data_IF_024078689474
#
_entry.id   IF_024078689474
#
_cell.length_a   1.000
_cell.length_b   1.000
_cell.length_c   1.000
_cell.angle_alpha   90.00
_cell.angle_beta   90.00
_cell.angle_gamma   90.00
#
_symmetry.space_group_name_H-M   'P 1'
#
loop_
_entity.id
_entity.type
_entity.pdbx_description
1 polymer ?
#
# COMPACT_ATOMS: atom_id res chain seq x y z
N UNK A 1 -23.22 19.39 -12.05
CA UNK A 1 -23.21 18.01 -12.55
C UNK A 1 -21.95 17.38 -12.87
N UNK A 2 -20.98 17.92 -14.12
CA UNK A 2 -19.35 17.88 -14.18
C UNK A 2 -18.33 17.89 -12.65
N UNK A 3 -18.58 19.15 -12.44
CA UNK A 3 -17.62 19.66 -11.23
C UNK A 3 -18.26 19.04 -10.02
N UNK A 4 -19.30 18.27 -9.83
CA UNK A 4 -20.00 17.78 -9.16
C UNK A 4 -19.19 16.73 -8.28
N UNK A 5 -19.38 15.70 -9.57
CA UNK A 5 -18.62 14.68 -9.32
C UNK A 5 -17.20 14.53 -9.26
N UNK A 6 -16.41 15.47 -9.65
CA UNK A 6 -14.82 15.71 -9.74
C UNK A 6 -14.67 16.00 -8.04
N UNK A 7 -15.51 16.85 -7.94
CA UNK A 7 -15.20 17.23 -6.60
C UNK A 7 -15.65 16.03 -5.39
N UNK A 8 -16.44 15.30 -5.55
CA UNK A 8 -16.76 14.25 -4.96
C UNK A 8 -15.35 13.31 -4.78
N UNK A 9 -15.07 13.07 -6.11
CA UNK A 9 -13.74 12.08 -6.45
C UNK A 9 -12.56 12.50 -5.52
N UNK A 10 -12.26 13.75 -5.46
CA UNK A 10 -11.25 14.35 -4.82
C UNK A 10 -11.21 14.01 -3.17
N UNK A 11 -12.76 14.47 -3.00
CA UNK A 11 -13.33 14.58 -1.40
C UNK A 11 -12.73 12.89 -1.00
N UNK A 12 -13.22 11.98 -1.82
CA UNK A 12 -13.23 10.28 -1.56
C UNK A 12 -11.95 10.13 -1.63
N UNK A 13 -10.75 10.65 -2.48
CA UNK A 13 -9.84 10.69 -2.77
C UNK A 13 -8.77 11.07 -1.52
N UNK A 14 -9.42 12.22 -0.41
CA UNK A 14 -8.64 12.81 0.26
C UNK A 14 -8.97 12.02 1.59
N UNK A 15 -10.13 11.45 1.53
CA UNK A 15 -10.59 10.53 2.68
C UNK A 15 -9.98 9.05 2.95
N UNK A 16 -9.60 8.56 1.23
CA UNK A 16 -9.04 6.80 1.42
C UNK A 16 -7.47 7.27 1.92
N UNK A 17 -7.05 8.69 1.61
CA UNK A 17 -5.29 9.04 1.94
C UNK A 17 -5.52 8.82 3.10
N UNK A 18 -6.38 9.47 3.86
CA UNK A 18 -6.46 9.67 5.45
C UNK A 18 -6.69 8.35 5.97
N UNK A 19 -7.73 7.39 5.74
CA UNK A 19 -7.56 6.27 6.65
C UNK A 19 -6.51 5.19 6.43
N UNK A 20 -5.70 5.64 5.15
CA UNK A 20 -4.88 4.35 4.64
C UNK A 20 -3.77 5.12 5.81
N UNK A 21 -3.47 6.39 5.86
CA UNK A 21 -2.33 6.78 6.76
C UNK A 21 -2.78 5.98 8.41
N UNK A 22 -3.93 6.17 8.82
CA UNK A 22 -4.31 5.41 10.09
C UNK A 22 -4.12 4.48 10.07
N UNK A 23 -4.40 3.60 9.15
CA UNK A 23 -4.15 1.93 8.97
C UNK A 23 -2.43 1.58 8.94
N UNK A 24 -2.16 2.65 8.47
CA UNK A 24 -0.11 2.38 8.46
C UNK A 24 -0.14 2.65 9.78
N UNK A 25 -0.38 3.45 10.49
CA UNK A 25 0.03 4.04 11.81
C UNK A 25 -0.50 2.79 12.94
N UNK A 26 -1.78 2.55 12.40
CA UNK A 26 -2.09 0.97 13.54
C UNK A 26 -1.06 -0.03 13.23
N UNK A 27 -0.23 0.09 12.32
CA UNK A 27 0.52 -1.77 11.27
C UNK A 27 1.87 -1.22 12.42
N UNK A 28 2.30 0.06 12.30
CA UNK A 28 3.22 0.26 13.34
C UNK A 28 3.22 -0.22 14.62
N UNK A 29 2.09 -0.53 15.23
CA UNK A 29 2.26 -1.01 16.54
C UNK A 29 2.33 -2.41 16.73
N UNK A 30 2.02 -3.06 15.57
CA UNK A 30 2.90 -4.58 15.53
C UNK A 30 4.08 -4.96 16.19
N UNK A 31 4.63 -5.65 17.24
CA UNK A 31 5.99 -5.91 17.57
C UNK A 31 6.22 -6.94 18.34
N UNK A 32 6.73 -7.42 18.04
CA UNK A 32 7.72 -8.74 18.51
C UNK A 32 7.39 -8.80 20.30
N UNK A 33 7.36 -7.59 21.15
CA UNK A 33 6.90 -7.38 22.22
C UNK A 33 5.41 -7.92 22.67
N UNK A 34 4.64 -7.20 21.90
CA UNK A 34 3.26 -7.70 21.90
C UNK A 34 3.33 -9.70 21.91
N UNK A 35 1.52 -9.99 23.03
CA UNK A 35 1.25 -10.94 22.99
C UNK A 35 0.69 -11.17 21.42
N UNK A 36 0.59 -12.72 21.39
CA UNK A 36 0.34 -12.69 20.13
C UNK A 36 -1.26 -12.73 19.84
N UNK A 37 -2.22 -12.35 20.97
CA UNK A 37 -3.45 -11.93 20.95
C UNK A 37 -3.37 -10.38 20.64
N UNK A 38 -2.71 -9.80 21.10
CA UNK A 38 -2.46 -8.23 21.02
C UNK A 38 -2.19 -8.30 18.99
N UNK A 39 -1.41 -8.86 18.59
CA UNK A 39 -0.77 -8.73 17.38
C UNK A 39 -1.95 -9.03 16.22
N UNK A 40 -2.74 -10.25 16.39
CA UNK A 40 -4.09 -10.71 16.28
C UNK A 40 -5.11 -9.56 16.05
N UNK A 41 -5.25 -8.63 17.03
CA UNK A 41 -6.23 -7.91 17.21
C UNK A 41 -5.85 -6.39 16.36
N UNK A 42 -4.52 -6.14 16.46
CA UNK A 42 -4.16 -4.71 15.31
C UNK A 42 -4.13 -5.64 13.87
N UNK A 43 -4.23 -6.85 13.91
CA UNK A 43 -4.28 -7.23 12.58
C UNK A 43 -5.72 -7.37 11.92
N UNK A 44 -6.38 -7.67 12.43
CA UNK A 44 -8.05 -7.77 12.49
C UNK A 44 -8.65 -6.34 12.33
N UNK A 45 -8.32 -5.56 13.20
CA UNK A 45 -8.73 -4.19 13.04
C UNK A 45 -8.25 -3.79 11.87
N UNK A 46 -6.92 -3.47 11.47
CA UNK A 46 -6.33 -2.92 10.14
C UNK A 46 -7.03 -4.10 9.20
N UNK A 47 -7.57 -5.23 8.85
CA UNK A 47 -8.22 -5.85 8.01
C UNK A 47 -9.65 -5.56 7.64
N UNK A 48 -9.91 -5.05 8.79
CA UNK A 48 -11.43 -4.04 9.12
C UNK A 48 -11.64 -2.80 8.46
N UNK A 49 -10.76 -2.45 8.72
CA UNK A 49 -10.44 -0.93 8.40
C UNK A 49 -10.24 -0.89 6.43
N UNK A 50 -9.55 -1.82 6.37
CA UNK A 50 -8.95 -2.02 4.78
C UNK A 50 -10.66 -2.38 3.70
N UNK A 51 -11.01 -2.85 4.54
CA UNK A 51 -12.45 -3.60 3.98
C UNK A 51 -13.60 -2.47 3.97
N UNK A 52 -13.70 -1.48 5.24
CA UNK A 52 -13.82 -0.60 5.18
C UNK A 52 -13.76 0.43 4.27
N UNK A 53 -12.56 1.13 3.89
CA UNK A 53 -12.12 2.17 3.06
C UNK A 53 -12.47 1.51 1.71
N UNK A 54 -12.52 0.09 1.38
CA UNK A 54 -12.65 -0.46 -0.18
C UNK A 54 -14.26 -0.49 -0.30
N UNK A 55 -15.06 -1.48 0.44
CA UNK A 55 -16.36 -1.79 0.37
C UNK A 55 -17.51 0.12 0.63
N UNK A 56 -16.42 1.37 1.06
CA UNK A 56 -17.16 2.25 0.94
C UNK A 56 -16.67 3.33 -0.25
N UNK A 57 -15.42 3.79 0.87
CA UNK A 57 -14.89 4.79 -0.19
C UNK A 57 -14.83 4.37 -1.79
N UNK A 58 -13.69 3.47 -1.75
CA UNK A 58 -13.06 2.95 -3.13
C UNK A 58 -14.46 2.16 -4.25
N UNK A 59 -15.52 1.89 -3.35
CA UNK A 59 -16.83 1.46 -4.27
C UNK A 59 -17.22 2.72 -4.84
N UNK A 60 -17.59 3.65 -3.70
CA UNK A 60 -18.06 5.39 -4.34
C UNK A 60 -17.45 5.53 -5.33
N UNK A 61 -16.16 5.77 -5.27
CA UNK A 61 -15.54 6.30 -6.24
C UNK A 61 -15.54 5.26 -8.07
N UNK A 62 -15.71 3.45 -7.74
CA UNK A 62 -15.78 3.28 -8.59
C UNK A 62 -17.59 3.06 -9.58
N UNK A 63 -18.39 3.37 -8.82
CA UNK A 63 -19.48 3.95 -9.04
C UNK A 63 -19.53 5.37 -9.81
N UNK A 64 -18.85 6.26 -9.67
CA UNK A 64 -18.96 7.51 -9.77
C UNK A 64 -17.95 7.35 -11.03
N UNK A 65 -17.17 6.87 -11.06
CA UNK A 65 -16.95 6.59 -12.75
C UNK A 65 -16.98 5.22 -13.61
N UNK A 66 -18.38 5.55 -13.74
CA UNK A 66 -18.81 4.08 -14.65
C UNK A 66 -18.57 3.84 -15.94
N UNK A 67 -17.73 4.98 -16.43
CA UNK A 67 -17.28 4.46 -18.24
C UNK A 67 -15.54 5.04 -17.83
N UNK A 68 -15.41 4.14 -19.05
CA UNK A 68 -14.07 4.61 -19.06
C UNK A 68 -13.29 6.02 -19.56
N UNK A 69 -13.83 6.69 -19.98
CA UNK A 69 -14.22 8.26 -20.28
C UNK A 69 -13.94 8.67 -18.73
N UNK A 70 -14.38 8.78 -17.93
CA UNK A 70 -14.28 8.88 -16.69
C UNK A 70 -13.38 8.91 -15.99
N UNK A 71 -12.95 7.53 -16.32
CA UNK A 71 -11.96 7.27 -15.73
C UNK A 71 -10.61 7.97 -15.98
N UNK A 72 -10.28 8.03 -17.65
CA UNK A 72 -9.22 8.63 -17.96
C UNK A 72 -9.22 10.40 -17.64
N UNK A 73 -10.50 10.97 -16.95
CA UNK A 73 -10.48 12.33 -17.10
C UNK A 73 -10.61 12.56 -15.86
N UNK A 74 -10.53 11.39 -14.44
CA UNK A 74 -10.29 11.45 -13.21
C UNK A 74 -9.04 10.91 -12.25
N UNK A 75 -8.52 10.03 -13.35
CA UNK A 75 -7.62 9.51 -12.80
C UNK A 75 -6.77 10.18 -12.12
N UNK A 76 -6.27 11.60 -12.27
CA UNK A 76 -5.09 12.67 -11.33
C UNK A 76 -5.68 12.93 -10.37
N UNK A 77 -7.27 13.27 -9.78
CA UNK A 77 -8.05 13.62 -9.11
C UNK A 77 -7.87 12.24 -7.98
N UNK A 78 -7.70 11.02 -8.45
CA UNK A 78 -7.93 9.87 -7.28
C UNK A 78 -6.38 9.09 -7.47
N UNK A 79 -5.48 9.47 -8.04
CA UNK A 79 -4.14 8.27 -8.16
C UNK A 79 -3.51 8.33 -6.51
N UNK A 80 -3.30 9.61 -6.07
CA UNK A 80 -2.71 9.62 -4.73
C UNK A 80 -3.42 8.96 -3.67
N UNK A 81 -4.85 8.94 -3.76
CA UNK A 81 -5.24 7.89 -3.15
C UNK A 81 -5.19 6.33 -2.99
N UNK A 82 -4.98 6.13 -4.59
CA UNK A 82 -4.67 4.98 -5.04
C UNK A 82 -3.66 4.59 -4.42
N UNK A 83 -2.56 5.11 -4.72
CA UNK A 83 -1.37 5.11 -4.32
C UNK A 83 -1.12 4.87 -2.65
N UNK A 84 -1.47 5.70 -1.88
CA UNK A 84 -1.54 5.25 -0.32
C UNK A 84 -2.43 4.45 0.20
N UNK A 85 -3.36 4.18 -0.59
CA UNK A 85 -4.19 2.38 0.23
C UNK A 85 -3.59 1.56 -1.05
N UNK A 86 -2.69 1.59 -1.60
CA UNK A 86 -1.73 0.55 -2.34
C UNK A 86 -0.83 0.14 -1.34
N UNK A 87 0.07 1.38 -0.61
CA UNK A 87 1.37 1.22 0.80
C UNK A 87 0.65 0.61 1.66
N UNK A 88 -0.51 1.21 2.16
CA UNK A 88 -1.31 0.74 3.16
C UNK A 88 -1.69 -1.16 3.16
N UNK A 89 -2.09 -1.24 2.01
CA UNK A 89 -2.54 -2.89 1.65
C UNK A 89 -1.15 -3.52 1.74
N UNK A 90 -0.30 -3.20 0.70
CA UNK A 90 1.35 -3.84 0.83
C UNK A 90 1.92 -3.67 2.63
N UNK A 91 2.31 -2.78 3.01
CA UNK A 91 2.42 -2.76 4.67
C UNK A 91 2.27 -4.11 5.66
N UNK A 92 0.46 -3.88 5.02
CA UNK A 92 -0.85 -5.16 6.04
C UNK A 92 -0.20 -6.18 5.31
N UNK A 93 0.08 -6.66 3.85
CA UNK A 93 0.67 -7.90 3.34
C UNK A 93 1.51 -8.74 3.79
N UNK A 94 2.71 -6.98 3.91
CA UNK A 94 3.88 -7.70 4.62
C UNK A 94 3.95 -8.43 6.11
N UNK A 95 3.33 -6.89 7.20
CA UNK A 95 2.90 -7.40 8.41
C UNK A 95 2.25 -9.09 8.80
N UNK A 96 1.36 -9.23 7.99
CA UNK A 96 0.55 -10.25 7.92
C UNK A 96 0.84 -11.66 7.64
N UNK A 97 1.90 -11.65 6.67
CA UNK A 97 2.13 -12.70 5.40
C UNK A 97 3.89 -12.48 5.36
N UNK A 98 4.21 -11.95 5.71
CA UNK A 98 5.77 -11.58 4.49
C UNK A 98 6.17 -11.59 3.43
N UNK A 99 4.92 -11.23 2.42
CA UNK A 99 4.81 -11.52 1.24
C UNK A 99 4.62 -10.13 0.64
N UNK A 100 4.99 -10.04 -0.66
CA UNK A 100 4.66 -9.28 -1.53
C UNK A 100 3.68 -9.01 -2.09
N UNK A 101 2.44 -8.01 -1.56
CA UNK A 101 1.30 -7.87 -2.62
C UNK A 101 1.33 -7.62 -3.67
N UNK A 102 1.01 -8.26 -4.61
CA UNK A 102 1.25 -8.80 -6.24
C UNK A 102 0.23 -7.80 -7.12
N UNK A 103 0.45 -7.20 -7.89
CA UNK A 103 -0.63 -6.82 -9.00
C UNK A 103 -1.80 -7.52 -9.22
N UNK A 104 -1.74 -8.37 -9.38
CA UNK A 104 -2.84 -9.32 -9.69
C UNK A 104 -3.84 -9.59 -8.64
N UNK A 105 -3.50 -9.67 -7.21
CA UNK A 105 -3.96 -9.19 -6.10
C UNK A 105 -4.41 -7.88 -5.87
N UNK A 106 -4.01 -6.65 -6.47
CA UNK A 106 -4.03 -5.21 -6.05
C UNK A 106 -4.82 -5.30 -6.88
N UNK A 107 -5.24 -5.72 -8.17
CA UNK A 107 -6.78 -5.64 -9.14
C UNK A 107 -7.76 -6.14 -8.72
N UNK A 108 -7.71 -7.61 -8.17
CA UNK A 108 -8.67 -7.92 -7.53
C UNK A 108 -9.51 -7.36 -6.37
N UNK A 109 -8.39 -6.27 -5.37
CA UNK A 109 -8.93 -5.53 -4.44
C UNK A 109 -9.94 -4.41 -4.98
N UNK A 110 -9.83 -4.23 -6.07
CA UNK A 110 -10.07 -2.88 -7.11
C UNK A 110 -11.17 -3.35 -8.19
N UNK A 111 -11.98 -4.94 -8.08
CA UNK A 111 -12.72 -5.09 -8.22
C UNK A 111 -13.78 -5.31 -7.48
N UNK A 112 -14.87 -4.83 -7.74
CA UNK A 112 -16.30 -4.56 -6.64
C UNK A 112 -17.75 -5.49 -7.52
N UNK A 113 -18.37 -6.13 -6.71
CA UNK A 113 -19.92 -6.70 -7.26
C UNK A 113 -21.05 -6.64 -5.83
N UNK A 114 -21.96 -5.36 -6.55
CA UNK A 114 -23.01 -5.52 -5.56
C UNK A 114 -24.49 -5.71 -6.40
N UNK A 115 -25.18 -6.59 -5.59
CA UNK A 115 -27.10 -6.50 -5.91
C UNK A 115 -27.50 -4.95 -6.26
N UNK A 116 -27.82 -4.92 -7.56
CA UNK A 116 -28.94 -3.71 -7.73
C UNK A 116 -29.82 -3.84 -7.05
N UNK A 117 -30.82 -2.50 -6.34
CA UNK A 117 -32.12 -3.04 -5.85
C UNK A 117 -33.18 -4.00 -6.87
N UNK A 118 -33.11 -4.32 -7.95
CA UNK A 118 -33.31 -5.22 -8.83
C UNK A 118 -33.36 -7.00 -8.49
N UNK A 119 -32.40 -7.20 -8.03
CA UNK A 119 -31.78 -8.27 -7.50
C UNK A 119 -30.52 -8.35 -8.45
N UNK A 120 -30.33 -7.99 -9.57
CA UNK A 120 -28.84 -8.03 -10.19
C UNK A 120 -27.71 -7.44 -10.05
N UNK A 121 -27.16 -8.86 -10.33
CA UNK A 121 -25.45 -8.36 -10.00
C UNK A 121 -24.83 -7.86 -10.80
N UNK A 122 -24.22 -6.21 -10.08
CA UNK A 122 -23.66 -5.08 -11.03
C UNK A 122 -22.09 -5.51 -10.61
N UNK A 123 -20.94 -4.98 -11.33
CA UNK A 123 -19.53 -5.05 -11.11
C UNK A 123 -19.16 -3.84 -11.50
N UNK A 124 -18.41 -3.59 -10.60
CA UNK A 124 -17.93 -2.00 -10.83
C UNK A 124 -16.14 -2.43 -11.02
N UNK A 125 -15.64 -1.56 -11.19
CA UNK A 125 -14.23 -1.72 -10.97
C UNK A 125 -13.51 -0.20 -11.34
N UNK A 126 -12.46 -0.03 -10.88
CA UNK A 126 -11.48 0.74 -10.99
C UNK A 126 -10.09 0.37 -11.39
N UNK A 127 -9.79 0.94 -12.64
CA UNK A 127 -8.67 1.08 -13.68
C UNK A 127 -7.10 1.15 -12.45
N UNK A 128 -6.36 -0.19 -12.25
CA UNK A 128 -5.37 0.16 -11.26
C UNK A 128 -4.03 0.56 -12.53
N UNK A 129 -3.62 1.38 -13.10
CA UNK A 129 -2.47 1.60 -13.98
C UNK A 129 -1.06 0.13 -13.33
N UNK A 130 -0.39 0.06 -14.09
CA UNK A 130 0.80 -0.51 -13.23
C UNK A 130 1.68 0.35 -12.68
N UNK A 131 1.86 1.69 -13.10
CA UNK A 131 2.39 2.84 -12.95
C UNK A 131 1.74 3.14 -11.72
N UNK A 132 0.39 2.90 -11.37
CA UNK A 132 0.29 3.70 -9.63
C UNK A 132 0.39 2.49 -8.95
N UNK A 133 0.30 1.24 -9.59
CA UNK A 133 0.70 -0.42 -8.26
C UNK A 133 2.49 0.23 -8.13
N UNK A 134 3.37 0.38 -9.00
CA UNK A 134 4.61 0.44 -8.79
C UNK A 134 5.47 1.86 -7.47
N UNK A 135 4.29 2.91 -8.27
CA UNK A 135 4.64 4.22 -7.46
C UNK A 135 3.84 3.62 -5.87
N UNK A 136 2.76 3.43 -5.12
CA UNK A 136 2.47 3.01 -4.25
C UNK A 136 3.48 1.90 -3.30
N UNK A 137 3.83 1.09 -4.60
CA UNK A 137 5.07 0.17 -3.37
C UNK A 137 5.95 0.89 -3.29
N UNK A 138 6.65 1.66 -4.06
CA UNK A 138 7.58 2.66 -4.13
C UNK A 138 7.64 3.30 -2.67
N UNK A 139 6.25 3.93 -2.23
CA UNK A 139 6.38 4.29 -0.80
C UNK A 139 6.52 3.16 0.36
N UNK A 140 5.64 1.99 0.31
CA UNK A 140 6.12 1.37 1.48
C UNK A 140 7.94 1.07 1.87
N UNK A 141 8.61 1.34 0.72
CA UNK A 141 9.79 1.29 1.44
C UNK A 141 10.02 2.04 2.77
N UNK A 142 9.88 3.53 2.32
CA UNK A 142 9.95 4.06 4.21
C UNK A 142 9.16 3.74 5.06
N UNK A 143 8.32 3.00 5.06
CA UNK A 143 7.20 2.30 5.79
C UNK A 143 8.03 1.03 6.66
N UNK A 144 8.59 0.17 5.63
CA UNK A 144 9.51 -0.86 6.11
C UNK A 144 10.19 -0.54 6.61
N UNK A 145 11.69 0.53 6.38
CA UNK A 145 12.91 1.17 7.43
C UNK A 145 12.07 1.57 8.33
N UNK A 146 11.21 2.55 8.71
CA UNK A 146 10.65 3.07 9.81
C UNK A 146 10.58 1.76 10.48
N UNK A 147 9.66 0.82 10.25
CA UNK A 147 9.18 -0.21 11.13
C UNK A 147 10.80 -1.06 11.07
N UNK A 148 11.85 -1.68 10.58
CA UNK A 148 12.88 -2.20 11.14
C UNK A 148 13.12 -1.28 12.21
N UNK A 149 13.00 0.09 11.84
CA UNK A 149 14.59 0.79 12.73
C UNK A 149 13.61 0.86 14.06
N UNK A 150 12.49 0.05 14.52
CA UNK A 150 11.79 0.50 15.49
C UNK A 150 11.45 -1.08 15.68
N UNK A 151 11.96 -1.96 15.16
CA UNK A 151 12.02 -3.33 15.64
C UNK A 151 13.32 -3.77 16.43
N UNK A 152 13.98 -2.86 16.09
CA UNK A 152 16.01 -2.88 16.30
C UNK A 152 15.40 -2.73 17.47
N UNK A 153 15.54 -1.03 17.49
CA UNK A 153 15.38 -0.11 18.64
C UNK A 153 14.52 -1.20 19.99
N UNK A 154 13.33 -1.45 19.84
CA UNK A 154 13.28 -2.58 20.86
C UNK A 154 13.71 -4.31 20.92
N UNK A 155 14.79 -4.02 20.26
CA UNK A 155 15.96 -5.48 20.63
C UNK A 155 15.45 -6.57 20.09
N UNK A 156 14.30 -6.82 18.76
CA UNK A 156 14.04 -7.38 18.06
C UNK A 156 14.39 -7.38 16.53
N UNK A 157 15.65 -7.73 16.53
CA UNK A 157 17.05 -7.81 15.24
C UNK A 157 16.18 -8.93 14.58
N UNK A 158 15.57 -9.83 15.14
CA UNK A 158 15.24 -11.05 13.86
C UNK A 158 13.49 -10.16 12.98
N UNK A 159 13.39 -9.60 13.43
CA UNK A 159 12.30 -9.20 12.61
C UNK A 159 12.77 -7.98 12.00
N UNK A 160 13.75 -7.23 12.00
CA UNK A 160 14.81 -6.10 11.27
C UNK A 160 15.08 -6.57 10.38
N UNK A 161 15.83 -8.03 10.26
CA UNK A 161 16.19 -8.53 9.51
C UNK A 161 15.45 -8.95 8.18
N UNK A 162 14.42 -9.57 8.93
CA UNK A 162 13.58 -9.78 7.77
C UNK A 162 12.98 -8.70 6.88
N UNK A 163 12.88 -7.87 7.54
CA UNK A 163 12.11 -6.47 6.59
C UNK A 163 13.39 -6.28 5.67
N UNK A 164 14.77 -6.15 5.76
CA UNK A 164 15.36 -5.86 5.54
C UNK A 164 15.60 -6.48 4.00
N UNK A 165 15.58 -8.05 4.36
CA UNK A 165 15.87 -9.23 2.74
C UNK A 165 14.38 -8.73 2.21
N UNK A 166 13.09 -8.63 2.80
CA UNK A 166 11.79 -8.12 2.05
C UNK A 166 12.67 -6.75 1.08
N UNK A 167 12.83 -5.71 1.47
CA UNK A 167 13.23 -4.58 1.09
C UNK A 167 14.50 -4.73 0.04
N UNK A 168 15.33 -5.70 -0.03
CA UNK A 168 16.21 -6.61 -1.04
C UNK A 168 15.82 -6.97 -2.11
N UNK A 169 14.43 -8.23 -1.73
CA UNK A 169 13.48 -8.67 -2.69
C UNK A 169 12.82 -7.52 -4.05
N UNK A 170 11.97 -6.34 -3.22
CA UNK A 170 11.67 -5.27 -3.74
C UNK A 170 12.56 -4.90 -4.47
N UNK A 171 13.75 -4.34 -4.36
CA UNK A 171 14.60 -3.65 -4.80
C UNK A 171 14.77 -4.51 -6.18
N UNK A 172 15.81 -5.55 -5.83
CA UNK A 172 15.59 -6.47 -7.04
C UNK A 172 15.16 -6.07 -8.56
N UNK A 173 13.16 -6.76 -7.46
CA UNK A 173 12.55 -6.45 -8.58
C UNK A 173 12.83 -5.10 -9.72
N UNK A 174 12.69 -3.98 -8.63
CA UNK A 174 12.71 -2.43 -9.20
C UNK A 174 13.96 -2.21 -10.79
N UNK A 175 15.13 -2.93 -9.86
CA UNK A 175 16.03 -2.86 -10.71
C UNK A 175 16.21 -4.29 -12.60
N UNK A 176 15.07 -4.78 -12.42
CA UNK A 176 14.73 -5.44 -13.69
C UNK A 176 13.43 -4.66 -14.19
N UNK A 177 12.79 -3.66 -13.38
CA UNK A 177 12.09 -3.29 -14.67
C UNK A 177 12.67 -1.86 -15.53
N UNK A 178 12.77 -2.05 -16.70
CA UNK A 178 13.23 -0.61 -17.21
C UNK A 178 12.01 0.08 -17.42
N UNK A 179 11.91 1.15 -16.46
CA UNK A 179 10.75 1.73 -17.04
C UNK A 179 11.52 3.60 -17.33
N UNK A 180 11.16 4.15 -17.90
CA UNK A 180 11.41 5.58 -18.33
C UNK A 180 10.74 7.00 -17.47
N UNK A 181 9.87 6.06 -17.04
CA UNK A 181 9.10 7.40 -16.02
C UNK A 181 9.99 7.97 -14.92
N UNK A 182 9.84 9.38 -15.15
CA UNK A 182 10.33 10.07 -14.05
C UNK A 182 10.48 10.06 -12.93
N UNK A 183 9.17 9.64 -11.86
CA UNK A 183 8.59 9.69 -10.73
C UNK A 183 8.84 8.59 -10.42
N UNK A 184 8.84 7.05 -10.78
CA UNK A 184 9.59 5.75 -10.71
C UNK A 184 10.85 5.83 -10.58
N UNK A 185 11.73 6.55 -11.41
CA UNK A 185 13.15 6.23 -11.50
C UNK A 185 13.43 7.34 -10.04
N UNK A 186 13.12 8.77 -9.75
CA UNK A 186 12.97 8.82 -7.93
C UNK A 186 12.85 8.20 -7.07
N UNK A 187 11.69 7.38 -7.17
CA UNK A 187 10.69 6.62 -6.10
C UNK A 187 11.71 5.70 -5.65
N UNK A 188 12.66 4.57 -6.97
CA UNK A 188 13.30 3.91 -7.10
C UNK A 188 14.52 4.13 -6.03
N UNK A 189 15.08 5.54 -6.40
CA UNK A 189 16.36 6.21 -5.99
C UNK A 189 16.30 6.31 -4.13
N UNK A 190 14.96 7.01 -4.20
CA UNK A 190 14.54 6.82 -2.40
C UNK A 190 13.99 6.03 -2.05
N UNK A 191 14.09 4.89 -2.47
CA UNK A 191 13.56 3.18 -1.84
C UNK A 191 15.02 3.10 -1.61
N UNK A 192 16.13 2.67 -2.74
CA UNK A 192 17.28 2.46 -2.50
C UNK A 192 17.79 3.23 -1.31
N UNK A 193 17.94 4.71 -1.33
CA UNK A 193 18.57 5.34 0.36
C UNK A 193 17.66 4.40 1.79
N UNK A 194 16.40 4.42 1.63
CA UNK A 194 15.53 3.94 2.92
C UNK A 194 16.81 2.17 2.68
N UNK A 195 16.54 1.59 1.76
CA UNK A 195 17.46 0.45 2.47
C UNK A 195 18.26 0.41 2.53
N UNK A 196 19.62 1.28 2.30
CA UNK A 196 21.10 1.67 2.71
C UNK A 196 20.99 2.32 3.68
N UNK A 197 20.34 2.89 4.43
CA UNK A 197 19.97 3.38 6.20
C UNK A 197 19.76 2.50 6.80
N UNK A 198 18.75 1.49 6.70
CA UNK A 198 18.71 0.19 7.39
C UNK A 198 19.70 -0.85 7.61
N UNK A 199 20.90 -0.50 6.36
CA UNK A 199 21.54 -1.74 6.06
C UNK A 199 23.03 -1.42 6.47
N UNK A 200 23.31 0.47 6.69
CA UNK A 200 24.16 0.90 7.73
C UNK A 200 23.83 0.94 9.14
N UNK A 201 22.93 1.36 9.75
CA UNK A 201 22.20 1.12 10.73
C UNK A 201 22.63 -0.23 11.70
N UNK A 202 22.33 -1.49 10.74
CA UNK A 202 22.25 -3.04 11.45
C UNK A 202 23.79 -3.29 10.86
N UNK A 203 24.67 -3.36 9.87
CA UNK A 203 25.69 -3.48 9.62
C UNK A 203 27.08 -3.52 10.60
N UNK A 204 27.19 -3.53 12.19
CA UNK A 204 28.01 -3.90 12.80
C UNK A 204 26.99 -4.75 13.79
N UNK A 205 26.03 -5.28 13.23
CA UNK A 205 25.38 -6.91 13.27
C UNK A 205 25.09 -7.88 12.55
N UNK A 206 25.21 -7.21 11.30
CA UNK A 206 24.54 -8.03 10.53
C UNK A 206 26.13 -8.04 9.61
N UNK A 207 26.37 -9.56 10.07
CA UNK A 207 27.90 -10.10 9.12
C UNK A 207 27.51 -9.84 7.66
N UNK A 208 27.41 -8.65 7.00
CA UNK A 208 27.12 -8.59 5.52
C UNK A 208 28.42 -9.32 5.28
N UNK A 209 28.53 -10.84 4.43
CA UNK A 209 29.43 -11.01 3.23
C UNK A 209 28.36 -10.62 2.11
N UNK A 210 29.04 -9.41 1.54
CA UNK A 210 29.11 -8.81 0.18
C UNK A 210 28.67 -9.91 -0.98
#
# INVERSE_FOLDING_TARGET
MRHDRHEQIVKCSRDITSESKKIIFLLHRYSGKKTDEEKREILEEAKERLNEVRSSLLLKVAKAMSCVMDQYMHNSAITFGIQEHIEASAFFKFISTGQLLMYDEMKELFTFAENDPDGDLKEYSLEITPLDYLLGLSDVGGELMRYATNQYSAGDISTAENVVDFMRVIYRGYLLHHSQHRDFTQKTVIFRQSLMKVLFYFGDVLQLSI
#
